data_IF_800527956812
#
_entry.id   IF_800527956812
#
_cell.length_a   1.000
_cell.length_b   1.000
_cell.length_c   1.000
_cell.angle_alpha   90.00
_cell.angle_beta   90.00
_cell.angle_gamma   90.00
#
_symmetry.space_group_name_H-M   'P 1'
#
loop_
_entity.id
_entity.type
_entity.pdbx_description
1 polymer ?
#
# COMPACT_ATOMS: atom_id res chain seq x y z
N UNK A 1 -26.52 -19.25 0.45
CA UNK A 1 -24.94 -19.16 0.36
C UNK A 1 -24.06 -19.23 1.70
N UNK A 2 -23.03 -20.31 1.54
CA UNK A 2 -22.31 -20.05 2.11
C UNK A 2 -20.86 -19.37 2.08
N UNK A 3 -20.34 -18.65 2.77
CA UNK A 3 -19.40 -17.63 3.01
C UNK A 3 -18.15 -18.24 3.26
N UNK A 4 -17.17 -18.14 1.93
CA UNK A 4 -15.89 -18.51 2.66
C UNK A 4 -15.21 -18.62 4.12
N UNK A 5 -15.48 -16.74 4.85
CA UNK A 5 -15.15 -16.45 5.85
C UNK A 5 -16.62 -16.16 6.53
N UNK A 6 -16.28 -16.27 7.58
CA UNK A 6 -17.55 -15.70 8.92
C UNK A 6 -17.57 -14.20 9.24
N UNK A 7 -16.20 -13.90 9.21
CA UNK A 7 -16.09 -11.90 9.26
C UNK A 7 -14.76 -11.48 8.50
N UNK A 8 -14.80 -10.49 7.85
CA UNK A 8 -13.73 -9.50 7.45
C UNK A 8 -13.93 -8.45 8.01
N UNK A 9 -12.36 -8.87 8.23
CA UNK A 9 -11.62 -7.16 9.08
C UNK A 9 -10.98 -6.36 7.88
N UNK A 10 -11.68 -5.15 7.50
CA UNK A 10 -10.75 -4.43 6.93
C UNK A 10 -9.96 -3.16 7.25
N UNK A 11 -8.42 -3.09 7.54
CA UNK A 11 -8.15 -2.09 8.16
C UNK A 11 -7.37 -1.17 6.68
N UNK A 12 -7.88 0.14 7.32
CA UNK A 12 -6.96 1.56 5.99
C UNK A 12 -5.97 1.93 6.86
N UNK A 13 -4.98 1.90 6.15
CA UNK A 13 -3.90 2.94 6.95
C UNK A 13 -3.74 3.75 5.73
N UNK A 14 -5.02 5.30 5.91
CA UNK A 14 -5.03 6.40 5.52
C UNK A 14 -3.87 7.23 5.46
N UNK A 15 -3.78 7.75 3.84
CA UNK A 15 -3.12 8.36 3.23
C UNK A 15 -1.39 7.36 3.21
N UNK A 16 -0.98 6.10 3.67
CA UNK A 16 -0.33 5.31 3.36
C UNK A 16 0.21 4.92 2.04
N UNK A 17 0.32 5.67 1.12
CA UNK A 17 1.05 5.06 0.14
C UNK A 17 2.33 4.63 -0.50
N UNK A 18 1.97 3.60 -1.31
CA UNK A 18 3.29 2.70 -1.70
C UNK A 18 3.73 2.78 -3.70
N UNK A 19 3.88 4.31 -3.35
CA UNK A 19 4.22 5.05 -4.75
C UNK A 19 3.27 6.09 -5.64
N UNK A 20 3.93 6.59 -6.69
CA UNK A 20 3.31 7.29 -7.59
C UNK A 20 2.18 6.64 -8.38
N UNK A 21 0.50 7.15 -8.78
CA UNK A 21 -0.40 6.53 -9.59
C UNK A 21 0.50 6.89 -10.97
N UNK A 22 -0.32 6.31 -12.22
CA UNK A 22 -0.04 6.39 -13.28
C UNK A 22 -0.12 7.95 -14.19
N UNK A 23 -1.06 8.57 -13.25
CA UNK A 23 -1.56 9.94 -13.47
C UNK A 23 -0.92 11.17 -12.67
N UNK A 24 0.19 10.96 -11.89
CA UNK A 24 0.43 11.54 -10.97
C UNK A 24 1.18 12.69 -11.28
N UNK A 25 1.45 13.04 -12.42
CA UNK A 25 2.01 13.86 -13.56
C UNK A 25 0.69 15.13 -13.77
N UNK A 26 -0.22 14.64 -13.74
CA UNK A 26 -1.49 15.19 -13.73
C UNK A 26 -2.18 16.14 -12.67
N UNK A 27 -1.80 15.42 -11.70
CA UNK A 27 -1.78 16.21 -10.65
C UNK A 27 -1.06 17.02 -9.63
N UNK A 28 0.06 16.88 -10.34
CA UNK A 28 1.33 17.41 -10.16
C UNK A 28 1.67 16.55 -8.82
N UNK A 29 1.97 15.54 -8.68
CA UNK A 29 2.18 14.72 -7.86
C UNK A 29 3.76 13.48 -8.17
N UNK A 30 4.07 14.24 -9.64
CA UNK A 30 5.21 13.49 -9.69
C UNK A 30 6.18 12.68 -9.16
N UNK A 31 6.83 12.00 -8.89
CA UNK A 31 7.76 11.21 -7.81
C UNK A 31 7.22 11.49 -6.28
N UNK A 32 5.74 10.99 -5.61
CA UNK A 32 5.45 10.71 -4.69
C UNK A 32 5.54 9.59 -4.32
N UNK A 33 6.05 9.63 -3.16
CA UNK A 33 6.37 7.95 -2.82
C UNK A 33 6.59 7.93 -1.38
N UNK A 34 5.36 8.19 -0.37
CA UNK A 34 4.90 7.95 1.00
C UNK A 34 5.61 7.10 1.78
N UNK A 35 5.33 5.46 1.28
CA UNK A 35 5.98 4.72 2.15
C UNK A 35 7.60 4.31 1.96
N UNK A 36 7.78 4.95 -0.16
CA UNK A 36 9.62 4.79 -0.06
C UNK A 36 9.91 5.72 0.47
N UNK A 37 9.82 7.10 0.72
CA UNK A 37 10.73 8.25 1.58
C UNK A 37 10.53 7.93 2.43
N UNK A 38 9.68 7.35 3.78
CA UNK A 38 9.71 7.29 4.78
C UNK A 38 10.45 6.09 5.42
N UNK A 39 10.77 5.06 4.16
CA UNK A 39 11.61 4.03 4.86
C UNK A 39 12.91 4.36 4.68
N UNK A 40 13.13 5.36 3.53
CA UNK A 40 14.12 6.04 2.85
C UNK A 40 15.05 7.20 4.12
N UNK A 41 13.89 7.82 4.29
CA UNK A 41 14.47 8.73 5.20
C UNK A 41 15.03 8.48 7.17
N UNK A 42 14.82 7.00 7.60
CA UNK A 42 14.85 6.09 8.66
C UNK A 42 14.46 4.72 8.78
N UNK A 43 15.03 4.28 9.22
CA UNK A 43 14.86 2.72 10.19
C UNK A 43 13.39 3.10 10.26
N UNK A 44 12.52 1.86 9.96
CA UNK A 44 11.25 1.65 10.61
C UNK A 44 11.07 0.06 10.88
N UNK A 45 11.06 -0.51 11.70
CA UNK A 45 10.43 -1.93 12.04
C UNK A 45 9.35 -1.88 11.66
N UNK A 46 9.50 -2.72 10.66
CA UNK A 46 7.62 -3.10 10.32
C UNK A 46 7.49 -5.02 10.21
N UNK A 47 8.26 -5.77 10.88
CA UNK A 47 8.24 -6.96 10.88
C UNK A 47 7.12 -8.06 10.80
N UNK A 48 5.63 -7.62 10.95
CA UNK A 48 4.36 -7.62 11.16
C UNK A 48 3.99 -8.00 9.32
N UNK A 49 4.16 -6.59 8.76
CA UNK A 49 3.63 -6.17 7.76
C UNK A 49 5.00 -6.73 6.67
N UNK A 50 6.17 -6.84 6.92
CA UNK A 50 6.99 -7.68 5.93
C UNK A 50 6.51 -8.96 6.13
N UNK A 51 5.79 -10.07 7.17
CA UNK A 51 5.46 -10.92 7.72
C UNK A 51 4.37 -11.51 6.26
N UNK A 52 3.25 -10.28 6.22
CA UNK A 52 2.07 -10.20 5.42
C UNK A 52 2.05 -10.22 3.91
N UNK A 53 3.78 -9.45 3.52
CA UNK A 53 3.96 -9.51 2.16
C UNK A 53 3.99 -7.81 1.71
N UNK A 54 4.24 -6.77 2.53
CA UNK A 54 4.64 -5.75 2.21
C UNK A 54 5.66 -5.42 1.31
N UNK A 55 6.69 -5.85 2.10
CA UNK A 55 8.31 -5.87 1.08
C UNK A 55 8.12 -6.39 -0.40
N UNK A 56 7.33 -7.71 -0.41
CA UNK A 56 6.61 -8.27 -1.74
C UNK A 56 5.95 -7.19 -2.93
N UNK A 57 5.97 -6.37 -2.52
CA UNK A 57 4.65 -5.33 -3.49
C UNK A 57 5.75 -4.44 -4.36
N UNK A 58 6.85 -3.75 -3.75
CA UNK A 58 7.91 -3.83 -4.87
C UNK A 58 9.31 -3.42 -3.79
N UNK A 59 10.18 -3.14 -4.29
CA UNK A 59 11.67 -2.61 -3.79
C UNK A 59 11.37 -1.74 -2.64
N UNK A 60 11.80 -1.60 -1.24
CA UNK A 60 11.55 -0.58 -0.53
C UNK A 60 12.32 -1.01 0.68
N UNK A 61 13.59 0.83 0.54
CA UNK A 61 14.45 0.61 1.54
C UNK A 61 14.71 0.15 2.86
N UNK A 62 15.57 -0.90 3.68
CA UNK A 62 15.18 -1.58 5.14
C UNK A 62 13.79 -2.46 5.01
N UNK A 63 13.51 -2.53 3.89
CA UNK A 63 11.86 -3.98 4.09
C UNK A 63 12.11 -5.06 2.97
N UNK A 64 12.91 -5.82 3.10
CA UNK A 64 13.01 -6.82 1.82
C UNK A 64 12.03 -7.54 1.92
N UNK A 65 11.70 -8.03 0.24
CA UNK A 65 10.59 -9.43 -0.07
C UNK A 65 11.08 -10.16 1.09
N UNK A 66 10.28 -11.71 0.71
CA UNK A 66 10.26 -12.89 2.06
C UNK A 66 10.19 -13.86 1.15
N UNK A 67 10.51 -14.69 0.81
CA UNK A 67 10.04 -15.77 0.14
C UNK A 67 8.69 -16.44 0.16
N UNK A 68 8.44 -16.81 1.79
CA UNK A 68 7.06 -17.44 2.04
C UNK A 68 6.10 -16.22 3.05
N UNK A 69 5.40 -15.15 2.46
CA UNK A 69 4.16 -14.43 2.67
C UNK A 69 3.43 -15.41 3.58
N UNK A 70 2.70 -14.62 4.66
CA UNK A 70 1.75 -15.30 5.01
C UNK A 70 0.24 -14.85 4.27
N UNK A 71 0.40 -13.69 3.55
CA UNK A 71 -0.84 -13.39 3.36
C UNK A 71 -0.56 -13.48 1.49
N UNK A 72 -1.75 -13.04 0.82
CA UNK A 72 -1.42 -12.32 -0.49
C UNK A 72 -1.11 -10.59 -0.79
N UNK A 73 -0.30 -10.26 -1.27
CA UNK A 73 -0.11 -8.84 -1.26
C UNK A 73 -0.11 -8.52 -2.90
N UNK A 74 -0.27 -6.97 -3.03
CA UNK A 74 -0.02 -6.18 -4.62
C UNK A 74 -0.44 -4.53 -4.15
N UNK A 75 -0.95 -3.98 -5.31
CA UNK A 75 -1.53 -3.08 -5.00
C UNK A 75 -2.66 -2.19 -5.78
N UNK A 76 -2.95 -1.31 -5.58
CA UNK A 76 -4.27 -0.83 -6.57
C UNK A 76 -4.20 0.52 -7.02
N UNK A 77 -4.45 0.87 -8.28
CA UNK A 77 -4.88 2.17 -8.79
C UNK A 77 -5.97 2.81 -8.51
N UNK A 78 -6.47 3.91 -7.97
CA UNK A 78 -7.82 4.03 -7.98
C UNK A 78 -7.83 4.53 -9.04
N UNK A 79 -9.11 4.08 -9.41
CA UNK A 79 -10.31 4.84 -10.75
C UNK A 79 -10.79 6.00 -10.82
N UNK A 80 -11.38 6.30 -10.04
CA UNK A 80 -12.11 7.82 -9.46
C UNK A 80 -11.20 8.72 -9.76
N UNK A 81 -11.91 9.86 -10.16
CA UNK A 81 -11.34 11.19 -10.67
C UNK A 81 -10.84 11.94 -9.51
N UNK A 82 -10.27 11.63 -8.54
CA UNK A 82 -10.37 12.17 -7.28
C UNK A 82 -9.03 11.74 -6.13
N UNK A 83 -8.57 12.43 -5.32
CA UNK A 83 -7.30 11.67 -4.86
C UNK A 83 -7.78 12.68 -3.43
N UNK A 84 -9.01 12.65 -2.67
CA UNK A 84 -9.69 13.16 -1.25
C UNK A 84 -9.58 12.14 -0.83
N UNK A 85 -9.91 12.06 0.98
CA UNK A 85 -10.21 10.84 1.48
C UNK A 85 -11.65 10.04 1.32
N UNK A 86 -12.65 10.91 0.63
CA UNK A 86 -14.32 10.40 0.59
C UNK A 86 -14.42 9.85 -0.79
N UNK A 87 -13.63 9.92 -1.44
CA UNK A 87 -13.72 9.70 -3.13
C UNK A 87 -12.90 8.06 -2.91
N UNK A 88 -11.23 7.98 -2.22
CA UNK A 88 -11.18 6.84 -1.55
C UNK A 88 -11.47 5.67 -0.72
N UNK A 89 -12.13 6.28 0.24
CA UNK A 89 -13.08 5.18 1.02
C UNK A 89 -14.39 4.52 0.15
N UNK A 90 -15.17 5.43 -0.37
CA UNK A 90 -16.11 5.02 -1.68
C UNK A 90 -15.46 4.12 -2.55
N UNK A 91 -14.35 4.13 -3.46
CA UNK A 91 -13.91 2.81 -4.55
C UNK A 91 -13.52 1.83 -3.83
#
# INVERSE_FOLDING_TARGET
MSSRFNRICLMVLDSAGIGEMPDAADWGDAGADTLGHILESRKVDLPNLQRLGLGNIRQLEGLPAIENPIGSYGKCTLKSNGKDTTTGHWE
#
